data_IF_075894164339
#
_entry.id   IF_075894164339
#
_cell.length_a   1.000
_cell.length_b   1.000
_cell.length_c   1.000
_cell.angle_alpha   90.00
_cell.angle_beta   90.00
_cell.angle_gamma   90.00
#
_symmetry.space_group_name_H-M   'P 1'
#
loop_
_entity.id
_entity.type
_entity.pdbx_description
1 polymer ?
#
# COMPACT_ATOMS: atom_id res chain seq x y z
N UNK A 1 -5.06 29.08 -7.88
CA UNK A 1 -4.60 27.92 -6.93
C UNK A 1 -5.20 28.08 -5.30
N UNK A 2 -5.48 26.96 -4.96
CA UNK A 2 -6.18 26.80 -4.11
C UNK A 2 -5.21 26.37 -3.19
N UNK A 3 -4.99 25.93 -1.47
CA UNK A 3 -3.79 25.83 -1.08
C UNK A 3 -4.16 24.45 -0.50
N UNK A 4 -3.01 24.22 -0.51
CA UNK A 4 -2.65 22.46 0.12
C UNK A 4 -3.01 22.03 1.47
N UNK A 5 -4.02 22.12 2.02
CA UNK A 5 -3.69 22.57 3.38
C UNK A 5 -5.01 21.26 3.85
N UNK A 6 -5.80 20.94 3.11
CA UNK A 6 -6.89 20.16 3.88
C UNK A 6 -6.57 18.32 3.85
N UNK A 7 -5.36 17.87 3.18
CA UNK A 7 -4.89 16.66 3.19
C UNK A 7 -4.16 16.05 4.32
N UNK A 8 -3.91 17.18 5.14
CA UNK A 8 -3.13 16.54 6.82
C UNK A 8 -3.66 16.03 7.94
N UNK A 9 -4.99 16.28 7.55
CA UNK A 9 -5.65 16.00 8.74
C UNK A 9 -6.36 14.58 9.20
N UNK A 10 -6.67 13.31 8.31
CA UNK A 10 -6.05 12.31 8.01
C UNK A 10 -5.71 11.40 7.49
N UNK A 11 -4.24 11.66 7.43
CA UNK A 11 -2.91 11.11 6.73
C UNK A 11 -1.86 11.33 7.65
N UNK A 12 -1.26 9.93 7.76
CA UNK A 12 -0.38 9.87 9.07
C UNK A 12 0.83 9.97 7.89
N UNK A 13 2.36 9.81 9.10
CA UNK A 13 3.36 10.20 8.45
C UNK A 13 3.91 8.16 8.07
N UNK A 14 5.35 7.99 7.54
CA UNK A 14 5.76 7.19 7.12
C UNK A 14 6.17 5.97 8.35
N UNK A 15 5.82 5.26 8.18
CA UNK A 15 5.83 3.82 9.30
C UNK A 15 6.76 2.81 8.67
N UNK A 16 7.27 2.00 9.86
CA UNK A 16 8.07 0.60 9.51
C UNK A 16 6.98 -0.13 9.22
N UNK A 17 6.47 -1.36 8.54
CA UNK A 17 5.84 -2.17 8.19
C UNK A 17 5.42 -3.28 9.44
N UNK A 18 4.05 -3.22 10.46
CA UNK A 18 4.02 -4.51 11.12
C UNK A 18 3.54 -5.95 10.53
N UNK A 19 3.21 -6.64 11.33
CA UNK A 19 2.65 -7.77 10.66
C UNK A 19 1.34 -7.49 10.34
N UNK A 20 0.84 -6.82 10.86
CA UNK A 20 -0.59 -6.61 10.15
C UNK A 20 -0.37 -6.32 9.08
N UNK A 21 0.19 -5.21 8.65
CA UNK A 21 0.71 -4.39 7.36
C UNK A 21 1.02 -5.27 6.66
N UNK A 22 1.71 -5.85 6.97
CA UNK A 22 2.17 -7.28 6.08
C UNK A 22 0.83 -8.31 6.13
N UNK A 23 0.41 -8.92 6.84
CA UNK A 23 -0.85 -9.41 6.75
C UNK A 23 -2.21 -9.19 5.39
N UNK A 24 -2.40 -7.56 5.87
CA UNK A 24 -3.02 -6.90 4.53
C UNK A 24 -2.13 -7.09 3.25
N UNK A 25 -0.98 -6.67 3.13
CA UNK A 25 -0.55 -6.40 1.76
C UNK A 25 -0.53 -8.33 1.10
N UNK A 26 -0.17 -9.01 1.97
CA UNK A 26 -0.48 -10.34 1.63
C UNK A 26 -1.89 -10.96 1.18
N UNK A 27 -3.39 -10.42 1.88
CA UNK A 27 -4.24 -10.68 1.46
C UNK A 27 -4.54 -9.94 -0.18
N UNK A 28 -3.98 -9.02 -0.39
CA UNK A 28 -4.49 -8.18 -1.48
C UNK A 28 -3.06 -8.82 -2.65
N UNK A 29 -2.00 -9.71 -2.36
CA UNK A 29 -1.20 -9.91 -3.23
C UNK A 29 -1.56 -10.63 -4.53
N UNK A 30 -3.34 -11.81 -4.62
CA UNK A 30 -3.18 -12.24 -5.72
C UNK A 30 -4.16 -11.29 -6.62
N UNK A 31 -4.57 -10.01 -5.83
CA UNK A 31 -5.18 -9.50 -6.85
C UNK A 31 -3.89 -8.28 -7.42
N UNK A 32 -2.66 -8.06 -6.78
CA UNK A 32 -1.66 -7.58 -7.64
C UNK A 32 -1.06 -8.41 -8.79
N UNK A 33 -0.70 -9.60 -8.29
CA UNK A 33 -0.33 -10.66 -9.32
C UNK A 33 -0.98 -10.93 -10.24
N UNK A 34 -2.61 -11.02 -10.27
CA UNK A 34 -3.72 -10.91 -11.36
C UNK A 34 -3.27 -9.52 -12.12
N UNK A 35 -3.32 -8.73 -11.59
CA UNK A 35 -3.17 -7.36 -12.62
C UNK A 35 -1.66 -6.89 -13.65
N UNK A 36 -0.71 -7.39 -12.93
CA UNK A 36 0.88 -7.62 -12.98
C UNK A 36 0.54 -8.79 -14.60
N UNK A 37 -0.10 -9.72 -14.55
CA UNK A 37 -0.21 -11.21 -15.31
C UNK A 37 1.11 -11.53 -14.88
N UNK A 38 1.67 -11.94 -13.72
CA UNK A 38 2.76 -12.97 -12.90
C UNK A 38 3.05 -12.70 -11.68
N UNK A 39 3.52 -13.67 -10.92
CA UNK A 39 4.02 -14.48 -9.91
C UNK A 39 5.08 -13.69 -9.02
N UNK A 40 5.46 -13.72 -7.73
CA UNK A 40 6.32 -12.64 -7.40
C UNK A 40 6.34 -13.92 -5.93
N UNK A 41 8.09 -14.28 -6.33
CA UNK A 41 8.18 -15.34 -5.25
C UNK A 41 8.33 -13.93 -3.47
N UNK A 42 8.90 -12.84 -3.63
CA UNK A 42 9.05 -12.03 -2.40
C UNK A 42 7.58 -11.20 -2.59
N UNK A 43 7.48 -10.93 -1.56
CA UNK A 43 6.15 -9.70 -1.47
C UNK A 43 6.13 -9.30 0.16
N UNK A 44 7.26 -8.60 0.40
CA UNK A 44 7.64 -8.30 1.82
C UNK A 44 7.00 -6.74 1.94
N UNK A 45 6.17 -6.29 2.67
CA UNK A 45 6.11 -5.06 3.42
C UNK A 45 7.55 -4.42 3.78
N UNK A 46 7.64 -3.23 3.83
CA UNK A 46 8.45 -2.28 4.10
C UNK A 46 8.16 -1.12 4.87
N UNK A 47 7.61 -0.43 4.28
CA UNK A 47 7.03 0.72 4.93
C UNK A 47 5.26 1.14 4.81
N UNK A 48 4.57 1.43 5.17
CA UNK A 48 3.22 2.01 5.10
C UNK A 48 3.25 3.39 6.18
N UNK A 49 1.62 4.05 4.86
CA UNK A 49 1.14 5.00 5.61
C UNK A 49 -0.44 4.62 5.95
N UNK A 50 -1.43 5.73 6.16
CA UNK A 50 -2.47 5.52 6.38
C UNK A 50 -3.67 6.68 5.98
N UNK A 51 -4.59 6.45 5.28
CA UNK A 51 -5.83 7.83 5.09
C UNK A 51 -6.83 7.21 6.10
N UNK A 52 -7.18 8.11 6.88
CA UNK A 52 -9.10 7.89 7.04
C UNK A 52 -9.22 8.42 6.09
N UNK A 53 -10.59 7.70 6.07
CA UNK A 53 -11.93 7.62 4.53
C UNK A 53 -13.06 7.26 5.83
N UNK A 54 -14.25 6.76 4.74
CA UNK A 54 -15.20 5.79 5.33
C UNK A 54 -14.82 4.47 5.28
N UNK A 55 -13.53 3.79 5.70
CA UNK A 55 -12.83 2.90 5.79
C UNK A 55 -11.67 3.69 6.17
N UNK A 56 -10.26 2.98 5.97
CA UNK A 56 -8.49 3.02 5.63
C UNK A 56 -8.24 2.82 4.30
N UNK A 57 -7.52 3.82 4.09
CA UNK A 57 -7.03 3.43 2.60
C UNK A 57 -5.04 3.21 3.61
N UNK A 58 -4.24 2.53 3.36
CA UNK A 58 -3.42 1.42 3.56
C UNK A 58 -2.56 2.19 2.53
N UNK A 59 -1.34 3.09 2.21
CA UNK A 59 0.17 2.86 1.73
C UNK A 59 0.63 1.51 1.84
N UNK A 60 1.17 1.21 1.05
CA UNK A 60 2.11 0.13 1.71
C UNK A 60 3.52 0.10 0.91
N UNK A 61 4.76 0.13 0.82
CA UNK A 61 5.40 -0.12 0.03
C UNK A 61 6.35 -1.61 0.52
N UNK A 62 6.20 -2.66 -0.77
CA UNK A 62 6.45 -3.84 -0.70
C UNK A 62 7.51 -4.28 -1.52
N UNK A 63 8.55 -4.87 -0.88
CA UNK A 63 9.73 -5.67 -2.02
C UNK A 63 9.38 -6.52 -2.29
N UNK A 64 9.21 -6.72 -3.90
CA UNK A 64 8.87 -7.56 -4.51
C UNK A 64 9.87 -8.88 -5.58
N UNK A 65 11.20 -7.93 -5.60
CA UNK A 65 12.13 -8.75 -5.86
C UNK A 65 13.57 -7.89 -5.24
N UNK A 66 14.55 -8.98 -5.51
CA UNK A 66 15.89 -8.53 -4.84
C UNK A 66 16.88 -7.75 -5.83
N UNK A 67 16.30 -6.99 -7.14
CA UNK A 67 16.87 -5.94 -7.69
C UNK A 67 16.07 -4.58 -7.02
N UNK A 68 17.30 -3.12 -7.36
CA UNK A 68 17.31 -2.06 -6.82
C UNK A 68 15.47 -1.26 -7.07
N UNK A 69 15.29 -1.60 -8.38
CA UNK A 69 13.94 -1.11 -8.64
C UNK A 69 12.61 -2.05 -8.65
N UNK A 70 13.17 -3.15 -7.56
CA UNK A 70 12.32 -4.42 -6.89
C UNK A 70 11.21 -3.87 -5.66
N UNK A 71 10.78 -2.69 -5.91
CA UNK A 71 9.57 -2.13 -5.15
C UNK A 71 8.37 -1.84 -6.12
N UNK A 72 7.06 -2.29 -4.85
CA UNK A 72 6.08 -1.66 -5.83
C UNK A 72 5.27 -0.73 -4.25
N UNK A 73 4.93 0.03 -4.98
CA UNK A 73 3.75 0.89 -3.64
C UNK A 73 2.14 0.30 -4.09
N UNK A 74 1.69 0.10 -3.00
CA UNK A 74 0.06 -0.16 -2.96
C UNK A 74 -0.82 0.47 -2.20
N UNK A 75 -1.66 1.15 -2.58
CA UNK A 75 -3.07 1.21 -2.12
C UNK A 75 -4.10 0.67 -2.26
N UNK A 76 -4.13 0.19 -1.08
CA UNK A 76 -5.56 -0.99 -0.61
C UNK A 76 -6.35 -0.36 0.33
N UNK A 77 -7.51 -0.65 0.04
CA UNK A 77 -8.50 0.14 0.77
C UNK A 77 -9.08 -1.35 1.71
N UNK A 78 -9.03 -0.76 2.92
CA UNK A 78 -9.62 -1.19 4.18
C UNK A 78 -11.22 -0.52 4.32
N UNK A 79 -12.35 -2.04 3.81
CA UNK A 79 -13.57 -1.61 4.62
C UNK A 79 -13.46 -1.29 6.19
N UNK A 80 -14.59 -0.20 6.99
CA UNK A 80 -14.83 -0.46 8.12
C UNK A 80 -15.73 -1.89 8.61
N UNK A 81 -15.19 -2.08 9.91
CA UNK A 81 -15.73 -3.74 10.47
C UNK A 81 -17.07 -3.78 10.47
N UNK A 82 -17.66 -2.54 9.79
CA UNK A 82 -19.77 -3.30 9.50
C UNK A 82 -19.71 -3.92 8.29
N UNK A 83 -18.49 -3.20 7.58
CA UNK A 83 -19.06 -3.37 5.92
C UNK A 83 -18.50 -5.26 5.29
N UNK A 84 -17.52 -5.58 6.59
CA UNK A 84 -17.51 -7.23 6.35
C UNK A 84 -16.74 -7.86 5.00
N UNK A 85 -15.91 -6.91 4.44
CA UNK A 85 -15.07 -6.99 3.17
C UNK A 85 -13.61 -7.04 3.46
N UNK A 86 -13.14 -7.66 2.80
CA UNK A 86 -11.87 -8.15 2.86
C UNK A 86 -11.06 -6.83 2.34
N UNK A 87 -9.55 -6.97 2.61
CA UNK A 87 -9.17 -5.53 1.86
C UNK A 87 -8.98 -5.36 0.00
N UNK A 88 -9.12 -4.63 -0.28
CA UNK A 88 -9.44 -4.71 -1.73
C UNK A 88 -7.97 -3.26 -2.44
N UNK A 89 -7.18 -4.48 -3.23
CA UNK A 89 -6.36 -3.25 -4.40
C UNK A 89 -6.72 -2.35 -5.11
N UNK A 90 -6.52 -0.85 -4.50
CA UNK A 90 -7.18 -0.57 -5.47
C UNK A 90 -6.54 0.41 -6.64
N UNK A 91 -4.96 0.89 -5.97
CA UNK A 91 -3.89 1.42 -7.12
C UNK A 91 -2.89 0.58 -6.77
N UNK A 92 -1.79 0.94 -7.82
CA UNK A 92 -0.37 0.56 -7.77
C UNK A 92 0.48 1.20 -8.49
N UNK A 93 1.68 1.04 -7.81
CA UNK A 93 3.00 1.69 -8.72
C UNK A 93 3.97 0.48 -8.66
N UNK A 94 4.45 0.23 -9.80
CA UNK A 94 6.07 -1.09 -9.84
C UNK A 94 6.92 -0.22 -10.19
N UNK A 95 8.35 -0.61 -10.47
CA UNK A 95 9.36 -0.27 -10.79
C UNK A 95 10.07 0.84 -9.71
N UNK A 96 9.42 0.68 -8.61
CA UNK A 96 10.19 1.83 -7.23
C UNK A 96 11.09 0.72 -6.68
N UNK A 97 12.27 2.04 -6.02
CA UNK A 97 13.28 1.83 -5.53
C UNK A 97 13.41 1.69 -4.04
N UNK A 98 14.00 1.25 -2.80
CA UNK A 98 14.12 0.99 -2.01
C UNK A 98 13.66 2.37 -1.18
N UNK A 99 14.36 3.25 -1.51
CA UNK A 99 14.73 4.94 -1.36
C UNK A 99 13.64 5.69 -1.58
N UNK A 100 12.84 5.83 -2.61
CA UNK A 100 11.57 5.93 -3.58
C UNK A 100 10.56 6.13 -1.88
N UNK A 101 10.12 7.80 -2.10
CA UNK A 101 9.33 8.09 -0.70
C UNK A 101 8.02 7.71 -0.91
N UNK A 102 7.20 6.80 0.05
CA UNK A 102 5.92 6.24 -0.10
C UNK A 102 5.15 7.80 -0.05
N UNK A 103 4.28 8.04 -1.17
CA UNK A 103 3.64 8.78 -1.40
C UNK A 103 2.22 8.89 -1.45
N UNK A 104 0.65 10.14 -0.87
CA UNK A 104 -0.22 9.54 -1.42
C UNK A 104 -0.53 9.46 -3.05
N UNK A 105 -0.92 8.54 -3.36
CA UNK A 105 -1.30 8.30 -4.99
C UNK A 105 -3.03 7.85 -4.88
#
# INVERSE_FOLDING_TARGET
MLPATMETVNSSETQPATEEVQYIADQVKPQFESRENRTYSTFQAIEYRTQVVAGINYFIKVQISDFDTGYAHLRVFQASREEKQGPRLDRYETGKTRDDPLDYF
#
